data_IF_527275769869
#
_entry.id   IF_527275769869
#
_cell.length_a   1.000
_cell.length_b   1.000
_cell.length_c   1.000
_cell.angle_alpha   90.00
_cell.angle_beta   90.00
_cell.angle_gamma   90.00
#
_symmetry.space_group_name_H-M   'P 1'
#
loop_
_entity.id
_entity.type
_entity.pdbx_description
1 polymer ?
#
# COMPACT_ATOMS: atom_id res chain seq x y z
N UNK A 1 -24.91 8.94 12.55
CA UNK A 1 -24.30 7.68 13.60
C UNK A 1 -23.07 8.05 13.07
N UNK A 2 -22.09 7.82 14.47
CA UNK A 2 -21.03 7.81 14.20
C UNK A 2 -20.64 6.15 15.10
N UNK A 3 -19.66 5.38 13.78
CA UNK A 3 -19.28 4.12 14.41
C UNK A 3 -17.92 4.55 15.03
N UNK A 4 -18.10 4.14 16.21
CA UNK A 4 -16.92 3.90 16.95
C UNK A 4 -16.26 2.49 16.25
N UNK A 5 -14.92 2.97 16.23
CA UNK A 5 -14.33 1.57 15.82
C UNK A 5 -13.06 0.97 17.49
N UNK A 6 -13.56 0.36 18.06
CA UNK A 6 -13.17 -0.36 19.34
C UNK A 6 -12.11 -0.98 19.00
N UNK A 7 -10.40 -0.77 19.12
CA UNK A 7 -9.52 -1.87 19.17
C UNK A 7 -10.20 -2.17 20.78
N UNK A 8 -9.93 -3.82 20.65
CA UNK A 8 -10.29 -4.44 21.69
C UNK A 8 -9.12 -4.87 22.64
N UNK A 9 -7.81 -4.44 22.04
CA UNK A 9 -6.44 -5.09 22.84
C UNK A 9 -5.64 -4.25 22.38
N UNK A 10 -5.78 -3.25 21.85
CA UNK A 10 -4.80 -2.31 21.60
C UNK A 10 -3.26 -3.23 21.41
N UNK A 11 -3.11 -4.14 20.69
CA UNK A 11 -1.70 -4.83 20.88
C UNK A 11 -1.46 -5.06 19.13
N UNK A 12 -0.37 -4.46 18.52
CA UNK A 12 0.05 -4.97 17.74
C UNK A 12 0.34 -6.16 17.19
N UNK A 13 -0.30 -6.40 16.22
CA UNK A 13 0.20 -7.82 15.44
C UNK A 13 0.90 -8.27 14.11
N UNK A 14 1.26 -9.25 13.98
CA UNK A 14 1.90 -9.34 12.48
C UNK A 14 0.89 -10.16 11.45
N UNK A 15 0.04 -10.25 11.40
CA UNK A 15 -1.07 -12.00 10.90
C UNK A 15 -0.32 -12.53 9.60
N UNK A 16 -0.23 -13.58 9.36
CA UNK A 16 0.28 -14.36 8.13
C UNK A 16 -0.79 -13.66 6.54
N UNK A 17 0.07 -13.50 5.89
CA UNK A 17 -0.68 -12.58 4.56
C UNK A 17 -0.03 -13.73 3.06
N UNK A 18 -1.35 -13.34 2.33
CA UNK A 18 -1.19 -14.53 1.12
C UNK A 18 -1.33 -13.65 0.04
N UNK A 19 -0.77 -14.51 -1.15
CA UNK A 19 -1.00 -13.76 -2.77
C UNK A 19 0.02 -12.70 -3.26
N UNK A 20 -0.06 -11.77 -3.86
CA UNK A 20 1.25 -11.06 -4.51
C UNK A 20 1.73 -9.68 -3.36
N UNK A 21 2.27 -10.24 -2.57
CA UNK A 21 2.68 -9.52 -1.21
C UNK A 21 3.65 -8.63 -2.15
N UNK A 22 3.35 -6.94 -1.57
CA UNK A 22 4.05 -5.79 -2.50
C UNK A 22 5.18 -5.95 -1.98
N UNK A 23 6.13 -5.37 -2.86
CA UNK A 23 7.87 -4.75 -2.31
C UNK A 23 7.69 -3.86 -1.10
N UNK A 24 8.71 -3.38 -0.15
CA UNK A 24 8.89 -2.96 0.63
C UNK A 24 9.07 -1.60 0.02
N UNK A 25 7.95 -0.80 0.71
CA UNK A 25 7.98 1.11 0.03
C UNK A 25 7.52 1.89 1.23
N UNK A 26 8.20 3.16 0.72
CA UNK A 26 7.99 4.63 1.18
C UNK A 26 7.03 5.17 0.39
N UNK A 27 7.20 6.22 1.29
CA UNK A 27 6.01 7.59 0.60
C UNK A 27 4.85 7.21 -0.01
N UNK A 28 4.28 5.97 -0.18
CA UNK A 28 3.13 5.70 -0.64
C UNK A 28 1.23 6.50 0.15
N UNK A 29 0.70 6.15 -1.16
CA UNK A 29 -0.63 6.86 -0.15
C UNK A 29 -1.99 5.66 0.19
N UNK A 30 -2.58 5.22 0.88
CA UNK A 30 -3.63 4.69 1.14
C UNK A 30 -4.78 4.75 1.36
N UNK A 31 -5.80 4.03 1.41
CA UNK A 31 -7.26 4.32 1.46
C UNK A 31 -8.03 2.73 1.49
N UNK A 32 -9.11 2.81 2.45
CA UNK A 32 -9.50 2.18 3.04
C UNK A 32 -11.09 2.46 2.27
N UNK A 33 -11.98 1.42 1.26
CA UNK A 33 -13.48 1.36 1.19
C UNK A 33 -13.75 -0.47 1.12
N UNK A 34 -14.63 -0.18 2.29
CA UNK A 34 -15.16 -1.70 2.70
C UNK A 34 -13.81 -2.08 3.50
N UNK A 35 -13.69 -4.15 3.03
CA UNK A 35 -12.57 -4.75 3.31
C UNK A 35 -11.62 -4.78 2.48
N UNK A 36 -11.22 -3.40 1.49
CA UNK A 36 -10.35 -3.62 0.56
C UNK A 36 -9.62 -2.50 1.08
N UNK A 37 -8.01 -2.36 1.21
CA UNK A 37 -7.16 -1.27 1.65
C UNK A 37 -6.43 -1.24 0.23
N UNK A 38 -6.50 -0.43 -0.36
CA UNK A 38 -5.38 0.41 -1.46
C UNK A 38 -4.40 0.65 -1.12
N UNK A 39 -3.13 0.39 -1.90
CA UNK A 39 -2.18 1.36 -1.64
C UNK A 39 -1.51 1.80 -3.14
N UNK A 40 -1.01 2.91 -3.30
CA UNK A 40 -0.77 3.71 -4.77
C UNK A 40 0.43 4.49 -4.79
N UNK A 41 1.57 4.08 -5.40
CA UNK A 41 2.47 4.54 -5.01
C UNK A 41 3.48 4.47 -4.35
N UNK A 42 4.33 5.21 -4.19
CA UNK A 42 5.65 5.12 -3.42
C UNK A 42 6.88 4.16 -3.88
N UNK A 43 8.31 3.80 -2.64
CA UNK A 43 9.08 3.44 -3.57
C UNK A 43 10.33 3.21 -2.82
N UNK A 44 11.52 2.68 -2.81
CA UNK A 44 13.02 2.37 -2.13
C UNK A 44 13.36 3.45 -2.40
N UNK A 45 14.75 3.77 -1.96
CA UNK A 45 16.18 4.59 -2.08
C UNK A 45 16.23 4.88 -3.83
N UNK A 46 15.90 3.46 -4.31
CA UNK A 46 16.42 3.36 -6.26
C UNK A 46 15.51 3.53 -7.17
N UNK A 47 14.09 2.86 -6.34
CA UNK A 47 13.09 3.21 -7.61
C UNK A 47 11.95 3.69 -7.37
N UNK A 48 10.79 4.51 -7.93
CA UNK A 48 9.54 4.18 -7.64
C UNK A 48 8.58 3.00 -8.27
N UNK A 49 7.69 2.39 -7.68
CA UNK A 49 6.83 1.27 -8.37
C UNK A 49 5.37 2.25 -9.14
N UNK A 50 5.45 1.52 -9.81
CA UNK A 50 3.68 1.39 -10.97
C UNK A 50 2.69 0.71 -10.56
N UNK A 51 2.62 -0.23 -9.92
CA UNK A 51 1.37 -1.03 -9.19
C UNK A 51 0.50 0.02 -8.55
N UNK A 52 -0.40 -0.37 -8.70
CA UNK A 52 -1.67 -0.13 -7.48
C UNK A 52 -2.18 -1.52 -7.01
N UNK A 53 -1.70 -1.72 -5.94
CA UNK A 53 -2.02 -2.89 -4.88
C UNK A 53 -3.06 -2.73 -3.81
N UNK A 54 -4.16 -3.81 -3.76
CA UNK A 54 -4.99 -4.14 -2.68
C UNK A 54 -4.89 -5.33 -1.72
N UNK A 55 -4.88 -5.07 -0.46
CA UNK A 55 -5.33 -6.13 0.63
C UNK A 55 -6.75 -6.41 0.62
N UNK A 56 -7.01 -7.38 0.55
CA UNK A 56 -8.55 -8.21 1.23
C UNK A 56 -8.45 -7.94 2.39
N UNK A 57 -8.52 -7.54 3.25
CA UNK A 57 -8.27 -7.55 5.37
C UNK A 57 -9.36 -8.57 5.81
N UNK A 58 -10.77 -9.23 5.12
CA UNK A 58 -11.07 -10.60 5.82
C UNK A 58 -9.96 -11.44 5.14
N UNK A 59 -9.61 -11.50 3.85
CA UNK A 59 -8.45 -12.78 3.82
C UNK A 59 -7.53 -12.37 4.32
N UNK A 60 -6.84 -11.43 4.10
CA UNK A 60 -6.00 -11.26 4.17
C UNK A 60 -4.68 -11.15 3.20
N UNK A 61 -5.39 -11.14 2.52
CA UNK A 61 -4.45 -11.54 0.60
C UNK A 61 -4.09 -10.11 -0.36
N UNK A 62 -3.31 -10.69 -0.99
CA UNK A 62 -3.02 -9.21 -1.63
C UNK A 62 -2.82 -9.60 -3.37
N UNK A 63 -3.56 -8.35 -4.09
CA UNK A 63 -3.41 -8.64 -5.13
C UNK A 63 -2.98 -7.31 -6.10
N UNK A 64 -2.42 -7.09 -7.27
CA UNK A 64 -2.11 -6.23 -8.29
C UNK A 64 -3.60 -5.78 -8.56
N UNK A 65 -3.91 -4.57 -8.43
CA UNK A 65 -5.17 -3.86 -8.96
C UNK A 65 -5.04 -3.58 -10.52
N UNK A 66 -4.03 -2.94 -10.74
CA UNK A 66 -3.55 -2.46 -11.97
C UNK A 66 -2.25 -1.71 -12.15
N UNK A 67 -1.50 -1.38 -13.34
CA UNK A 67 -0.35 -0.63 -13.15
C UNK A 67 -0.35 0.33 -14.32
N UNK A 68 0.43 1.42 -13.58
CA UNK A 68 0.36 2.45 -14.42
C UNK A 68 1.85 2.44 -15.29
N UNK A 69 1.50 2.25 -16.93
CA UNK A 69 2.71 2.33 -17.59
C UNK A 69 2.94 3.88 -17.95
N UNK A 70 4.12 3.97 -17.37
CA UNK A 70 5.15 5.13 -17.07
C UNK A 70 4.78 6.30 -18.05
N UNK A 71 4.21 7.19 -18.16
CA UNK A 71 4.01 8.37 -19.03
C UNK A 71 5.32 9.96 -18.49
N UNK A 72 5.83 9.28 -17.41
CA UNK A 72 6.60 10.55 -17.07
C UNK A 72 7.61 9.67 -15.87
N UNK A 73 9.03 10.24 -15.49
CA UNK A 73 9.03 9.40 -13.70
C UNK A 73 8.47 9.86 -12.93
N UNK A 74 8.09 8.30 -12.09
CA UNK A 74 7.54 8.71 -10.77
C UNK A 74 7.91 9.45 -9.62
N UNK A 75 7.28 10.34 -8.84
CA UNK A 75 8.02 11.37 -8.31
C UNK A 75 8.73 11.06 -7.47
N UNK A 76 9.39 10.03 -7.00
CA UNK A 76 10.33 9.88 -5.84
C UNK A 76 11.86 9.76 -6.47
N UNK A 77 11.95 10.60 -7.17
CA UNK A 77 13.45 11.05 -7.50
C UNK A 77 13.90 12.15 -6.93
N UNK A 78 13.54 12.06 -6.06
CA UNK A 78 15.03 13.07 -5.08
C UNK A 78 16.34 13.17 -5.37
N UNK A 79 16.35 13.95 -6.67
CA UNK A 79 17.74 13.69 -6.96
C UNK A 79 18.53 14.55 -6.33
N UNK A 80 19.56 13.24 -5.71
CA UNK A 80 20.30 14.27 -4.44
C UNK A 80 21.03 14.85 -4.69
N UNK A 81 20.98 16.26 -5.36
CA UNK A 81 21.88 17.33 -5.55
C UNK A 81 21.65 18.71 -4.97
N UNK A 82 21.59 18.94 -2.95
CA UNK A 82 22.21 20.20 -3.37
C UNK A 82 23.47 19.98 -2.25
#
# INVERSE_FOLDING_TARGET
MYHYCYFVQMEWSRPSQQGEIPSPRAGHAGVTVGESWFIVGGGDNKSGVSETVVLNMSTLSWSVVTTVQGRAPLASEILGGL
#
